data_IF_655946122269
#
_entry.id   IF_655946122269
#
_cell.length_a   1.000
_cell.length_b   1.000
_cell.length_c   1.000
_cell.angle_alpha   90.00
_cell.angle_beta   90.00
_cell.angle_gamma   90.00
#
_symmetry.space_group_name_H-M   'P 1'
#
loop_
_entity.id
_entity.type
_entity.pdbx_description
1 polymer ?
#
# COMPACT_ATOMS: atom_id res chain seq x y z
N UNK A 1 -67.06 -10.30 6.51
CA UNK A 1 -65.64 -10.72 6.51
C UNK A 1 -65.00 -9.78 4.95
N UNK A 2 -64.09 -8.91 5.01
CA UNK A 2 -63.02 -8.35 4.08
C UNK A 2 -63.96 -7.68 3.01
N UNK A 3 -64.49 -6.86 2.68
CA UNK A 3 -64.70 -5.00 2.40
C UNK A 3 -62.93 -4.96 1.55
N UNK A 4 -62.36 -4.09 0.67
CA UNK A 4 -63.05 -3.57 -0.51
C UNK A 4 -61.79 -2.99 -1.36
N UNK A 5 -61.68 -2.54 -2.90
CA UNK A 5 -62.91 -2.08 -3.56
C UNK A 5 -61.83 -0.81 -3.78
N UNK A 6 -61.24 -0.51 -5.49
CA UNK A 6 -61.06 0.43 -6.31
C UNK A 6 -61.63 1.64 -6.20
N UNK A 7 -60.78 2.49 -6.36
CA UNK A 7 -60.83 4.02 -7.08
C UNK A 7 -61.87 4.88 -6.22
N UNK A 8 -61.18 6.15 -5.94
CA UNK A 8 -61.83 7.45 -6.12
C UNK A 8 -60.62 8.80 -5.88
N UNK A 9 -60.93 9.52 -7.50
CA UNK A 9 -60.69 10.81 -7.61
C UNK A 9 -61.36 11.69 -6.84
N UNK A 10 -61.03 12.78 -6.19
CA UNK A 10 -62.32 13.45 -5.31
C UNK A 10 -61.38 14.60 -5.34
N UNK A 11 -61.57 15.74 -6.49
CA UNK A 11 -61.72 17.52 -6.30
C UNK A 11 -62.60 17.97 -5.19
N UNK A 12 -61.77 18.55 -4.11
CA UNK A 12 -62.99 19.01 -3.41
C UNK A 12 -62.63 20.65 -3.52
N UNK A 13 -63.38 21.78 -4.64
CA UNK A 13 -63.19 23.23 -4.11
C UNK A 13 -64.40 23.48 -3.09
N UNK A 14 -63.36 24.21 -2.10
CA UNK A 14 -63.97 24.45 -0.60
C UNK A 14 -63.42 25.93 -0.62
N UNK A 15 -64.01 27.48 -0.97
CA UNK A 15 -64.03 28.81 -0.33
C UNK A 15 -64.66 29.29 0.66
N UNK A 16 -63.88 29.13 1.95
CA UNK A 16 -64.54 30.76 2.59
C UNK A 16 -64.09 30.68 4.32
N UNK A 17 -63.46 31.54 4.17
CA UNK A 17 -63.45 32.57 5.63
C UNK A 17 -62.31 32.50 6.12
N UNK A 18 -61.26 33.57 6.12
CA UNK A 18 -61.05 34.28 7.28
C UNK A 18 -59.85 33.22 8.33
N UNK A 19 -58.86 32.80 8.59
CA UNK A 19 -57.77 33.13 9.10
C UNK A 19 -56.37 33.77 8.56
N UNK A 20 -55.96 34.30 9.51
CA UNK A 20 -54.56 35.41 9.11
C UNK A 20 -53.54 34.11 9.49
N UNK A 21 -53.49 33.61 8.71
CA UNK A 21 -51.99 32.49 8.45
C UNK A 21 -50.60 33.59 8.42
N UNK A 22 -49.88 34.20 9.88
CA UNK A 22 -49.10 34.34 10.14
C UNK A 22 -48.30 33.93 8.61
N UNK A 23 -47.82 34.11 8.16
CA UNK A 23 -46.30 33.50 7.63
C UNK A 23 -45.52 33.89 7.55
N UNK A 24 -45.08 33.29 8.90
CA UNK A 24 -43.51 33.28 9.43
C UNK A 24 -42.76 32.91 8.35
N UNK A 25 -41.62 34.23 7.67
CA UNK A 25 -40.96 33.53 6.84
C UNK A 25 -39.88 32.71 7.29
N UNK A 26 -40.05 31.48 6.71
CA UNK A 26 -38.95 30.33 7.01
C UNK A 26 -37.56 30.71 6.84
N UNK A 27 -37.28 30.77 8.10
CA UNK A 27 -35.48 31.81 8.67
C UNK A 27 -34.75 30.81 7.41
N UNK A 28 -34.76 31.02 6.34
CA UNK A 28 -33.61 31.13 5.13
C UNK A 28 -32.39 30.34 6.54
N UNK A 29 -31.72 29.16 6.49
CA UNK A 29 -30.91 28.38 7.30
C UNK A 29 -29.89 29.00 6.94
N UNK A 30 -28.96 30.26 7.96
CA UNK A 30 -27.94 31.41 7.48
C UNK A 30 -26.93 29.91 6.71
N UNK A 31 -25.90 30.21 5.83
CA UNK A 31 -25.11 29.71 5.39
C UNK A 31 -23.92 29.20 6.21
N UNK A 32 -23.19 27.80 6.03
CA UNK A 32 -22.47 27.67 7.04
C UNK A 32 -21.46 28.73 6.89
N UNK A 33 -20.11 29.28 7.54
CA UNK A 33 -19.14 29.70 7.49
C UNK A 33 -18.05 28.49 8.16
N UNK A 34 -16.90 28.66 7.49
CA UNK A 34 -15.49 27.97 8.08
C UNK A 34 -14.71 29.28 9.22
N UNK A 35 -14.68 28.17 10.38
CA UNK A 35 -13.94 28.42 11.64
C UNK A 35 -12.11 28.19 11.74
N UNK A 36 -12.28 26.84 10.95
CA UNK A 36 -11.01 26.42 11.03
C UNK A 36 -10.49 26.12 9.85
N UNK A 37 -9.25 25.97 9.15
CA UNK A 37 -8.68 25.85 8.11
C UNK A 37 -7.42 25.22 8.26
N UNK A 38 -6.88 23.90 8.20
CA UNK A 38 -5.77 23.97 7.72
C UNK A 38 -4.64 24.12 6.51
N UNK A 39 -3.26 23.94 6.89
CA UNK A 39 -2.73 24.05 5.37
C UNK A 39 -2.81 23.27 4.06
N UNK A 40 -2.83 24.05 3.21
CA UNK A 40 -3.27 22.60 2.01
C UNK A 40 -2.26 22.97 1.36
N UNK A 41 -2.31 21.03 1.33
CA UNK A 41 -0.81 20.47 0.96
C UNK A 41 -1.07 20.23 -0.71
N UNK A 42 0.32 20.01 -1.25
CA UNK A 42 0.35 19.99 -2.96
C UNK A 42 0.04 18.29 -3.37
N UNK A 43 0.23 17.27 -1.94
CA UNK A 43 0.59 15.90 -2.06
C UNK A 43 0.35 15.62 -0.74
N UNK A 44 -0.22 14.37 -0.51
CA UNK A 44 -0.56 13.80 0.64
C UNK A 44 -0.08 12.45 0.66
N UNK A 45 -0.04 11.74 1.82
CA UNK A 45 0.47 10.25 1.74
C UNK A 45 -0.43 9.78 2.56
N UNK A 46 -1.41 10.51 3.20
CA UNK A 46 -3.04 10.11 3.65
C UNK A 46 -3.83 9.36 2.64
N UNK A 47 -4.03 8.63 2.28
CA UNK A 47 -5.00 8.24 0.54
C UNK A 47 -6.33 7.54 1.76
N UNK A 48 -7.42 7.93 0.52
CA UNK A 48 -9.12 6.99 1.40
C UNK A 48 -9.88 7.04 -0.20
N UNK A 49 -10.63 6.17 0.25
CA UNK A 49 -11.81 6.11 -0.29
C UNK A 49 -12.91 6.82 -0.06
N UNK A 50 -14.17 6.28 -1.27
CA UNK A 50 -15.31 7.23 -0.94
C UNK A 50 -16.31 5.86 -0.77
N UNK A 51 -17.14 6.47 0.73
CA UNK A 51 -18.44 5.85 1.54
C UNK A 51 -19.74 5.43 0.40
N UNK A 52 -19.71 6.47 0.02
CA UNK A 52 -20.76 6.65 -1.37
C UNK A 52 -21.72 7.59 -0.60
N UNK A 53 -21.55 8.16 1.03
CA UNK A 53 -22.81 8.76 1.74
C UNK A 53 -22.86 10.08 1.29
N UNK A 54 -21.71 10.81 0.70
CA UNK A 54 -21.87 12.12 0.27
C UNK A 54 -21.23 12.28 -1.14
N UNK A 55 -21.67 13.69 -1.87
CA UNK A 55 -21.33 14.20 -2.91
C UNK A 55 -19.76 14.64 -2.86
N UNK A 56 -19.29 15.20 -3.73
CA UNK A 56 -18.20 16.02 -4.07
C UNK A 56 -18.71 17.40 -4.17
N UNK A 57 -18.08 18.45 -3.73
CA UNK A 57 -18.23 20.00 -4.00
C UNK A 57 -17.04 20.83 -4.12
N UNK A 58 -17.38 21.63 -5.08
CA UNK A 58 -16.29 22.83 -5.12
C UNK A 58 -15.49 23.30 -4.33
N UNK A 59 -16.54 23.56 -2.93
CA UNK A 59 -16.33 24.00 -1.35
C UNK A 59 -17.31 23.22 -0.46
N UNK A 60 -16.64 23.38 0.74
CA UNK A 60 -17.89 22.71 1.69
C UNK A 60 -19.04 23.02 1.36
N UNK A 61 -20.20 21.63 1.22
CA UNK A 61 -21.58 21.73 0.23
C UNK A 61 -22.48 22.37 1.44
N UNK A 62 -22.65 23.01 2.06
CA UNK A 62 -23.28 23.87 3.48
C UNK A 62 -22.88 25.12 3.00
N UNK A 63 -21.71 25.58 2.14
CA UNK A 63 -21.65 27.11 2.00
C UNK A 63 -22.04 27.57 0.68
N UNK A 64 -22.35 28.79 1.07
CA UNK A 64 -23.06 29.53 -0.46
C UNK A 64 -22.31 29.09 -1.87
N UNK A 65 -22.96 29.06 -2.57
CA UNK A 65 -22.43 29.02 -4.25
C UNK A 65 -21.74 27.52 -3.97
N UNK A 66 -21.46 26.54 -3.44
CA UNK A 66 -21.22 25.26 -3.64
C UNK A 66 -21.86 24.67 -4.84
N UNK A 67 -21.28 24.48 -5.42
CA UNK A 67 -21.47 23.53 -7.16
C UNK A 67 -20.98 21.93 -6.77
N UNK A 68 -21.86 21.33 -7.40
CA UNK A 68 -21.75 19.47 -7.68
C UNK A 68 -20.79 19.73 -8.20
N UNK A 69 -19.88 19.00 -8.48
CA UNK A 69 -18.34 18.30 -8.55
C UNK A 69 -18.20 16.69 -9.39
N UNK A 70 -18.87 15.52 -8.41
CA UNK A 70 -18.98 14.58 -8.18
C UNK A 70 -20.12 13.88 -7.41
N UNK A 71 -21.20 13.44 -8.14
CA UNK A 71 -22.24 13.12 -7.41
C UNK A 71 -22.03 11.39 -6.22
N UNK A 72 -23.00 11.03 -5.16
CA UNK A 72 -22.31 10.33 -5.14
C UNK A 72 -22.49 9.15 -5.36
N UNK A 73 -23.39 8.53 -6.57
CA UNK A 73 -22.82 7.24 -7.44
C UNK A 73 -21.48 7.54 -8.21
N UNK A 74 -21.18 8.55 -8.82
CA UNK A 74 -20.31 8.41 -9.47
C UNK A 74 -18.89 8.08 -8.52
N UNK A 75 -19.07 8.62 -7.19
CA UNK A 75 -17.86 8.17 -6.41
C UNK A 75 -17.67 6.98 -5.87
N UNK A 76 -19.19 6.28 -5.83
CA UNK A 76 -18.84 4.92 -5.49
C UNK A 76 -18.26 4.21 -6.97
N UNK A 77 -18.63 4.40 -8.16
CA UNK A 77 -18.18 3.43 -8.98
C UNK A 77 -16.54 4.31 -9.29
N UNK A 78 -16.03 5.38 -8.69
CA UNK A 78 -14.50 5.55 -8.37
C UNK A 78 -13.80 4.81 -7.45
N UNK A 79 -14.79 4.57 -6.12
CA UNK A 79 -14.13 3.74 -4.83
C UNK A 79 -14.18 2.04 -5.74
N UNK A 80 -14.90 2.11 -6.76
CA UNK A 80 -14.88 0.85 -7.48
C UNK A 80 -13.89 0.67 -8.56
N UNK A 81 -13.15 1.48 -9.17
CA UNK A 81 -12.66 1.61 -9.91
C UNK A 81 -11.22 0.80 -9.90
N UNK A 82 -10.64 -0.28 -10.73
CA UNK A 82 -9.44 -0.97 -10.95
C UNK A 82 -8.47 -0.03 -11.14
N UNK A 83 -8.14 0.87 -11.57
CA UNK A 83 -7.76 2.40 -12.09
C UNK A 83 -6.71 2.72 -11.36
N UNK A 84 -5.44 2.42 -10.62
CA UNK A 84 -4.61 3.08 -9.43
C UNK A 84 -4.54 4.70 -9.39
N UNK A 85 -4.66 5.31 -10.47
CA UNK A 85 -4.68 6.88 -10.32
C UNK A 85 -6.43 7.20 -10.10
N UNK A 86 -7.42 6.13 -10.08
CA UNK A 86 -8.41 6.46 -9.16
C UNK A 86 -8.50 6.53 -7.69
N UNK A 87 -7.60 6.77 -7.41
CA UNK A 87 -7.88 6.82 -6.07
C UNK A 87 -7.15 7.59 -5.06
N UNK A 88 -8.05 8.80 -4.18
CA UNK A 88 -7.60 10.01 -3.44
C UNK A 88 -7.00 9.88 -2.78
N UNK A 89 -6.10 11.25 -2.64
CA UNK A 89 -5.51 11.76 -1.11
C UNK A 89 -6.24 13.20 -0.29
N UNK A 90 -6.19 12.84 0.82
CA UNK A 90 -6.05 13.84 1.73
C UNK A 90 -5.45 15.47 1.03
N UNK A 91 -6.05 16.17 1.40
CA UNK A 91 -5.02 17.79 1.23
C UNK A 91 -5.22 18.64 2.04
N UNK A 92 -6.71 18.73 2.59
CA UNK A 92 -6.97 19.82 4.13
C UNK A 92 -8.25 19.62 4.69
N UNK A 93 -8.31 19.99 5.82
CA UNK A 93 -9.37 20.37 6.32
C UNK A 93 -10.18 21.41 6.73
N UNK A 94 -10.89 21.48 6.80
CA UNK A 94 -12.00 23.12 7.18
C UNK A 94 -12.70 22.56 7.82
N UNK A 95 -13.15 23.11 8.84
CA UNK A 95 -14.20 23.23 10.21
C UNK A 95 -15.20 24.25 9.97
N UNK A 96 -16.61 23.86 9.85
CA UNK A 96 -17.48 25.00 9.96
C UNK A 96 -18.16 25.19 11.59
N UNK A 97 -18.77 26.53 11.60
CA UNK A 97 -19.16 26.83 12.84
C UNK A 97 -19.82 26.20 13.38
N UNK A 98 -20.67 25.30 12.57
CA UNK A 98 -21.66 23.99 13.00
C UNK A 98 -20.90 22.80 13.43
N UNK A 99 -19.59 22.82 13.82
CA UNK A 99 -18.25 21.62 13.98
C UNK A 99 -18.70 20.53 12.75
N UNK A 100 -18.84 21.02 11.68
CA UNK A 100 -19.11 20.26 10.54
C UNK A 100 -17.70 20.37 9.99
N UNK A 101 -17.12 18.90 9.74
CA UNK A 101 -15.60 18.84 8.78
C UNK A 101 -15.75 18.04 7.15
N UNK A 102 -14.97 18.92 6.55
CA UNK A 102 -14.70 18.34 4.96
C UNK A 102 -13.27 18.53 4.61
N UNK A 103 -12.77 17.42 4.10
CA UNK A 103 -11.55 17.16 3.68
C UNK A 103 -11.83 18.10 1.85
N UNK A 104 -10.25 18.39 1.83
CA UNK A 104 -9.98 18.37 0.11
C UNK A 104 -9.49 17.90 0.41
N UNK A 105 -9.69 17.23 -1.23
CA UNK A 105 -9.38 15.70 -2.28
C UNK A 105 -9.14 15.94 -3.29
N UNK A 106 -8.02 15.19 -3.69
CA UNK A 106 -7.60 15.21 -5.11
C UNK A 106 -7.40 13.50 -6.10
N UNK A 107 -7.76 13.18 -6.73
CA UNK A 107 -7.46 11.80 -7.53
C UNK A 107 -6.04 12.10 -7.36
N UNK A 108 -4.72 10.88 -7.83
CA UNK A 108 -3.65 11.03 -7.52
C UNK A 108 -3.65 11.02 -8.92
N UNK A 109 -3.88 11.47 -10.05
CA UNK A 109 -3.97 12.02 -11.61
C UNK A 109 -4.65 13.48 -11.48
N UNK A 110 -4.71 14.14 -10.32
CA UNK A 110 -5.59 15.38 -10.47
C UNK A 110 -6.27 15.81 -11.59
N UNK A 111 -6.94 14.84 -11.73
CA UNK A 111 -7.89 15.40 -12.30
C UNK A 111 -9.55 15.89 -12.32
N UNK A 112 -9.73 15.23 -10.78
CA UNK A 112 -10.52 15.13 -9.84
C UNK A 112 -10.13 15.88 -8.64
N UNK A 113 -10.54 17.33 -8.13
CA UNK A 113 -10.57 17.87 -6.53
C UNK A 113 -11.44 18.04 -6.44
N UNK A 114 -12.09 18.46 -5.26
CA UNK A 114 -13.07 18.82 -4.66
C UNK A 114 -13.18 18.59 -3.12
N UNK A 115 -14.93 19.11 -1.84
CA UNK A 115 -14.79 18.56 -0.41
C UNK A 115 -15.52 18.11 -0.52
N UNK A 116 -15.30 17.40 0.31
CA UNK A 116 -16.25 16.41 1.03
C UNK A 116 -16.71 16.49 2.65
N UNK A 117 -17.93 16.12 2.62
CA UNK A 117 -17.97 15.69 4.40
C UNK A 117 -17.44 14.43 4.49
N UNK A 118 -16.47 15.17 6.03
CA UNK A 118 -16.11 13.77 6.54
C UNK A 118 -16.47 13.76 7.93
N UNK A 119 -17.63 14.08 8.74
CA UNK A 119 -17.77 13.87 10.06
C UNK A 119 -18.44 15.48 10.81
N UNK A 120 -18.25 15.07 11.70
CA UNK A 120 -17.91 16.18 13.02
C UNK A 120 -17.05 16.06 13.95
N UNK A 121 -16.64 17.15 14.22
CA UNK A 121 -15.62 17.30 15.54
C UNK A 121 -16.11 16.78 16.47
N UNK A 122 -17.23 16.24 16.87
CA UNK A 122 -18.07 15.42 18.23
C UNK A 122 -17.65 13.82 17.65
N UNK A 123 -17.19 13.60 16.45
CA UNK A 123 -17.46 12.36 16.36
C UNK A 123 -16.08 11.29 16.60
N UNK A 124 -16.16 10.19 17.10
CA UNK A 124 -14.84 9.49 17.02
C UNK A 124 -13.88 9.30 16.05
N UNK A 125 -12.57 9.26 16.00
CA UNK A 125 -11.77 9.65 14.99
C UNK A 125 -10.26 9.19 15.48
N UNK A 126 -9.93 7.88 14.23
CA UNK A 126 -8.79 7.56 13.95
C UNK A 126 -8.14 7.75 12.76
N UNK A 127 -7.26 8.22 13.09
CA UNK A 127 -6.23 8.75 12.18
C UNK A 127 -6.87 10.23 11.17
N UNK A 128 -7.16 10.62 9.93
CA UNK A 128 -8.01 11.11 9.55
C UNK A 128 -9.77 10.94 8.92
N UNK A 129 -9.67 9.60 9.39
CA UNK A 129 -11.37 9.52 9.73
C UNK A 129 -12.36 9.41 10.82
N UNK A 130 -13.21 10.12 10.76
CA UNK A 130 -14.18 10.31 11.42
C UNK A 130 -15.36 8.99 11.64
N UNK A 131 -15.68 8.44 12.83
CA UNK A 131 -16.61 7.39 12.81
C UNK A 131 -18.04 7.70 13.75
N UNK A 132 -19.07 6.78 13.51
CA UNK A 132 -20.43 7.58 14.37
C UNK A 132 -20.17 6.61 15.53
N UNK A 133 -18.89 5.35 15.68
CA UNK A 133 -18.77 4.68 16.66
C UNK A 133 -17.36 4.45 16.96
N UNK A 134 -17.37 4.15 18.52
CA UNK A 134 -16.14 4.28 19.50
C UNK A 134 -15.07 2.77 18.63
N UNK A 135 -15.63 1.89 17.78
CA UNK A 135 -14.87 0.95 17.39
C UNK A 135 -14.39 1.20 15.69
N UNK A 136 -14.86 2.07 15.45
CA UNK A 136 -14.15 2.87 14.34
C UNK A 136 -14.57 1.97 13.38
N UNK A 137 -16.24 1.18 12.96
CA UNK A 137 -16.28 0.54 12.10
C UNK A 137 -17.46 1.44 11.11
N UNK A 138 -18.09 2.42 11.27
CA UNK A 138 -18.83 3.19 10.90
C UNK A 138 -18.34 4.34 10.22
N UNK A 139 -17.73 5.26 9.23
CA UNK A 139 -16.90 6.20 8.85
C UNK A 139 -18.55 7.06 9.03
N UNK A 140 -18.45 8.27 9.55
CA UNK A 140 -19.39 8.89 9.59
C UNK A 140 -19.35 9.98 8.36
N UNK A 141 -18.90 10.26 7.77
CA UNK A 141 -18.53 11.08 6.37
C UNK A 141 -18.55 10.33 5.24
N UNK A 142 -18.24 11.03 4.25
CA UNK A 142 -17.93 10.36 2.41
C UNK A 142 -16.73 9.61 2.21
N UNK A 143 -16.03 9.52 3.41
CA UNK A 143 -14.49 9.27 2.94
C UNK A 143 -14.39 7.97 4.30
N UNK A 144 -13.24 7.36 3.77
CA UNK A 144 -12.83 6.04 4.40
C UNK A 144 -11.56 5.77 4.11
N UNK A 145 -10.73 5.43 5.28
CA UNK A 145 -8.98 5.26 5.03
C UNK A 145 -9.12 3.79 3.99
N UNK A 146 -7.95 4.46 2.91
CA UNK A 146 -7.74 3.43 2.03
C UNK A 146 -6.03 3.21 2.13
N UNK A 147 -5.69 1.92 1.99
CA UNK A 147 -4.30 1.55 1.45
C UNK A 147 -4.03 0.67 -0.10
N UNK A 148 -3.69 2.09 -0.43
CA UNK A 148 -3.11 1.69 -2.01
C UNK A 148 -2.33 -0.37 -2.28
N UNK A 149 -2.27 -0.65 -1.75
CA UNK A 149 -1.42 -1.83 -1.69
C UNK A 149 -1.80 -2.32 -0.11
N UNK A 150 -1.73 -4.38 -0.43
CA UNK A 150 -1.63 -5.00 0.87
C UNK A 150 -0.89 -6.19 0.83
N UNK A 151 -0.48 -6.58 2.10
CA UNK A 151 0.35 -7.14 2.29
C UNK A 151 -0.13 -8.99 2.30
N UNK A 152 0.47 -9.34 1.50
CA UNK A 152 0.12 -11.08 0.91
C UNK A 152 1.20 -11.89 1.83
N UNK A 153 0.58 -12.93 2.62
CA UNK A 153 1.64 -13.73 3.28
C UNK A 153 2.39 -14.37 1.80
N UNK A 154 3.77 -14.50 2.57
CA UNK A 154 4.41 -15.25 1.62
C UNK A 154 4.46 -16.88 2.03
N UNK A 155 4.48 -17.51 0.29
CA UNK A 155 4.55 -18.63 0.36
C UNK A 155 5.60 -19.51 0.93
N UNK A 156 5.98 -21.08 1.53
CA UNK A 156 7.00 -21.36 1.88
C UNK A 156 8.52 -21.61 1.19
N UNK A 157 7.93 -21.57 -0.19
CA UNK A 157 8.74 -21.61 -1.65
C UNK A 157 8.84 -20.44 -2.09
N UNK A 158 8.34 -19.38 -1.72
CA UNK A 158 8.56 -17.63 -2.17
C UNK A 158 10.06 -17.45 -0.89
N UNK A 159 9.95 -18.00 0.32
CA UNK A 159 11.07 -17.69 0.79
C UNK A 159 11.99 -18.53 1.10
N UNK A 160 11.84 -19.76 0.48
CA UNK A 160 13.57 -20.38 0.39
C UNK A 160 14.12 -20.37 -1.11
N UNK A 161 13.59 -20.24 -2.38
CA UNK A 161 13.73 -19.93 -3.57
C UNK A 161 14.67 -18.85 -3.53
N UNK A 162 15.20 -19.05 -4.68
CA UNK A 162 16.08 -17.82 -5.24
C UNK A 162 15.92 -17.65 -6.81
N UNK A 163 15.92 -16.31 -7.39
CA UNK A 163 15.19 -15.89 -8.53
C UNK A 163 16.39 -15.11 -9.54
N UNK A 164 16.21 -14.97 -10.47
CA UNK A 164 16.42 -13.99 -11.31
C UNK A 164 15.32 -13.25 -12.19
N UNK A 165 15.84 -12.18 -12.96
CA UNK A 165 15.40 -11.36 -14.06
C UNK A 165 14.77 -12.56 -15.20
N UNK A 166 13.22 -12.77 -14.97
CA UNK A 166 12.65 -13.41 -15.65
C UNK A 166 13.32 -12.90 -17.63
N UNK A 167 12.94 -11.17 -18.04
CA UNK A 167 13.04 -10.62 -18.67
C UNK A 167 13.80 -9.43 -18.66
N UNK A 168 15.62 -9.49 -18.70
CA UNK A 168 16.60 -8.55 -18.22
C UNK A 168 16.29 -7.47 -19.81
N UNK A 169 16.67 -6.51 -19.45
CA UNK A 169 16.22 -5.30 -21.14
C UNK A 169 15.80 -4.12 -20.71
N UNK A 170 14.85 -3.47 -21.50
CA UNK A 170 14.81 -2.49 -21.28
C UNK A 170 13.61 -1.64 -21.12
N UNK A 171 12.87 -3.09 -21.03
CA UNK A 171 10.77 -2.71 -20.74
C UNK A 171 10.88 -2.10 -19.42
N UNK A 172 9.87 -1.06 -19.41
CA UNK A 172 9.48 -0.83 -18.20
C UNK A 172 7.78 -0.58 -17.54
N UNK A 173 7.51 -1.62 -18.38
CA UNK A 173 5.96 -2.38 -17.60
C UNK A 173 5.94 -2.70 -16.10
N UNK A 174 7.57 -2.99 -15.53
CA UNK A 174 7.60 -3.70 -14.38
C UNK A 174 8.22 -5.07 -14.41
N UNK A 175 8.53 -5.93 -15.63
CA UNK A 175 9.39 -6.85 -15.23
C UNK A 175 10.37 -6.89 -15.59
N UNK A 176 11.01 -5.85 -15.95
CA UNK A 176 12.29 -6.00 -16.41
C UNK A 176 13.46 -5.31 -15.58
N UNK A 177 12.73 -4.33 -14.56
CA UNK A 177 13.70 -3.54 -13.78
C UNK A 177 12.97 -3.51 -12.44
N UNK A 178 13.66 -3.25 -11.41
CA UNK A 178 13.68 -3.40 -10.54
C UNK A 178 12.99 -1.40 -9.71
N UNK A 179 12.47 -1.30 -8.79
CA UNK A 179 11.63 -0.11 -8.87
C UNK A 179 11.66 0.37 -7.40
N UNK A 180 11.42 1.43 -7.05
CA UNK A 180 11.12 2.13 -5.85
C UNK A 180 9.91 1.95 -5.26
N UNK A 181 8.85 1.73 -5.84
CA UNK A 181 7.42 1.17 -5.48
C UNK A 181 6.61 0.83 -7.05
N UNK A 182 5.63 0.13 -6.21
CA UNK A 182 4.84 -0.67 -7.55
C UNK A 182 4.07 0.74 -8.02
N UNK A 183 3.44 0.01 -9.31
CA UNK A 183 2.93 1.18 -10.48
C UNK A 183 1.64 1.81 -9.93
N UNK A 184 1.03 2.75 -10.15
CA UNK A 184 -0.02 3.80 -9.75
C UNK A 184 -0.50 3.22 -8.34
N UNK A 185 0.11 3.39 -7.44
CA UNK A 185 -0.11 3.23 -5.71
C UNK A 185 0.23 4.76 -5.11
N UNK A 186 0.65 5.93 -5.67
CA UNK A 186 1.39 6.67 -5.35
C UNK A 186 0.31 8.03 -6.34
N UNK A 187 0.72 9.85 -6.02
CA UNK A 187 -0.28 10.68 -7.20
C UNK A 187 0.91 10.42 -7.93
N UNK A 188 0.82 10.96 -9.62
CA UNK A 188 1.18 10.25 -10.49
C UNK A 188 2.46 11.44 -10.61
N UNK A 189 2.75 12.57 -9.57
CA UNK A 189 4.06 13.02 -10.00
C UNK A 189 4.96 12.14 -8.34
N UNK A 190 4.58 11.45 -7.89
CA UNK A 190 5.31 10.52 -6.55
C UNK A 190 6.39 9.76 -8.16
N UNK A 191 7.49 10.27 -8.09
CA UNK A 191 8.09 9.20 -9.28
C UNK A 191 8.89 8.19 -8.58
N UNK A 192 8.07 6.82 -9.49
CA UNK A 192 8.65 5.46 -9.45
C UNK A 192 10.30 5.74 -10.41
N UNK A 193 10.94 5.64 -9.02
CA UNK A 193 12.77 5.50 -9.59
C UNK A 193 12.87 3.78 -9.70
N UNK A 194 13.87 3.82 -11.18
CA UNK A 194 14.48 2.75 -10.88
C UNK A 194 15.91 2.70 -9.95
N UNK A 195 15.51 1.29 -9.12
CA UNK A 195 16.63 0.91 -8.31
C UNK A 195 17.34 0.13 -8.51
N UNK A 196 18.19 0.13 -9.91
CA UNK A 196 19.31 -0.24 -10.68
C UNK A 196 20.24 0.74 -10.71
N UNK A 197 21.78 0.71 -10.82
CA UNK A 197 22.64 1.79 -11.12
C UNK A 197 22.87 1.91 -12.23
N UNK A 198 22.39 0.98 -13.36
CA UNK A 198 22.23 1.49 -14.92
C UNK A 198 20.34 1.49 -14.64
N UNK A 199 19.77 2.51 -14.89
CA UNK A 199 18.42 3.38 -15.13
C UNK A 199 17.86 2.89 -16.53
N UNK A 200 18.65 2.85 -17.40
CA UNK A 200 17.98 2.57 -19.01
C UNK A 200 17.92 1.06 -19.04
N UNK A 201 18.62 -0.07 -18.48
CA UNK A 201 18.41 -1.23 -18.77
C UNK A 201 19.27 -2.20 -17.30
N UNK A 202 18.49 -3.34 -17.37
CA UNK A 202 19.02 -4.55 -16.39
C UNK A 202 19.60 -5.91 -16.95
N UNK A 203 20.08 -5.49 -18.47
CA UNK A 203 21.13 -6.02 -18.97
C UNK A 203 21.89 -6.83 -18.04
N UNK A 204 22.61 -5.81 -17.98
CA UNK A 204 24.05 -5.88 -16.83
C UNK A 204 23.82 -7.21 -15.40
N UNK A 205 22.53 -7.17 -15.30
CA UNK A 205 21.94 -7.84 -14.10
C UNK A 205 21.03 -9.18 -14.10
N UNK A 206 21.61 -9.65 -15.44
CA UNK A 206 20.74 -10.67 -15.96
C UNK A 206 20.95 -11.96 -15.06
N UNK A 207 22.31 -12.24 -14.57
CA UNK A 207 22.74 -13.13 -14.42
C UNK A 207 22.76 -12.84 -11.85
N UNK A 208 21.89 -11.71 -12.08
CA UNK A 208 22.21 -11.56 -10.24
C UNK A 208 20.65 -12.07 -9.69
N UNK A 209 21.12 -12.89 -8.18
CA UNK A 209 20.37 -13.69 -7.72
C UNK A 209 19.41 -13.05 -6.73
N UNK A 210 17.88 -12.48 -6.76
CA UNK A 210 17.26 -12.04 -5.65
C UNK A 210 16.79 -13.15 -4.61
N UNK A 211 16.70 -12.62 -3.86
CA UNK A 211 15.42 -12.91 -2.77
C UNK A 211 14.28 -12.37 -2.50
N UNK A 212 13.36 -12.81 -2.30
CA UNK A 212 12.07 -11.87 -1.94
C UNK A 212 11.71 -11.44 -0.45
N UNK A 213 11.54 -10.60 -0.24
CA UNK A 213 11.38 -10.37 0.87
C UNK A 213 10.11 -9.79 1.63
N UNK A 214 8.99 -9.33 0.74
CA UNK A 214 7.69 -9.21 0.74
C UNK A 214 6.96 -9.54 -0.26
N UNK A 215 5.68 -10.04 -0.46
CA UNK A 215 4.91 -10.02 -1.56
C UNK A 215 3.65 -8.75 -1.29
N UNK A 216 2.82 -8.10 -2.32
CA UNK A 216 2.10 -7.26 -1.89
C UNK A 216 1.82 -6.99 -3.18
N UNK A 217 -0.16 -6.55 -2.93
CA UNK A 217 -0.73 -7.00 -4.13
C UNK A 217 -1.38 -5.42 -3.83
N UNK A 218 -1.71 -4.67 -5.36
CA UNK A 218 -2.30 -3.65 -5.27
C UNK A 218 -3.61 -3.44 -5.01
N UNK A 219 -4.26 -2.69 -4.41
CA UNK A 219 -5.54 -2.97 -3.86
C UNK A 219 -6.47 -2.88 -5.06
N UNK A 220 -6.06 -1.94 -6.16
CA UNK A 220 -7.19 -1.23 -7.26
C UNK A 220 -6.93 -2.02 -8.22
N UNK A 221 -5.37 -2.51 -8.95
CA UNK A 221 -5.37 -3.15 -9.81
C UNK A 221 -5.61 -4.63 -9.62
N UNK A 222 -5.02 -5.15 -8.55
CA UNK A 222 -4.93 -6.55 -8.28
C UNK A 222 -3.69 -6.92 -8.41
N UNK A 223 -2.74 -6.72 -9.47
CA UNK A 223 -1.59 -7.40 -9.61
C UNK A 223 -0.67 -7.10 -8.71
N UNK A 224 0.26 -8.39 -8.72
CA UNK A 224 1.56 -8.79 -7.82
C UNK A 224 2.19 -8.32 -7.64
N UNK A 225 3.20 -7.78 -6.75
CA UNK A 225 4.66 -7.25 -6.86
C UNK A 225 5.70 -7.61 -5.69
N UNK A 226 6.46 -8.59 -5.94
CA UNK A 226 7.49 -8.52 -4.63
C UNK A 226 8.90 -7.63 -4.63
N UNK A 227 8.75 -7.51 -3.49
CA UNK A 227 10.16 -6.63 -3.11
C UNK A 227 11.19 -8.00 -2.79
N UNK A 228 12.08 -7.22 -3.58
CA UNK A 228 13.22 -8.04 -3.42
C UNK A 228 14.64 -7.64 -3.19
N UNK A 229 15.64 -8.40 -2.75
CA UNK A 229 17.19 -8.01 -2.45
C UNK A 229 17.82 -8.91 -3.35
N UNK A 230 18.84 -7.98 -4.16
CA UNK A 230 20.02 -8.90 -5.43
C UNK A 230 21.36 -8.87 -3.82
N UNK A 231 21.66 -10.06 -4.14
CA UNK A 231 22.58 -10.91 -3.24
C UNK A 231 24.17 -10.93 -3.68
N UNK A 232 23.77 -9.70 -4.55
CA UNK A 232 24.92 -10.04 -5.72
C UNK A 232 25.73 -8.08 -5.83
N UNK A 233 24.45 -7.16 -5.91
CA UNK A 233 25.30 -6.07 -6.32
C UNK A 233 24.46 -4.97 -5.66
N UNK A 234 23.56 -5.11 -4.59
CA UNK A 234 22.83 -3.86 -3.59
C UNK A 234 21.90 -3.03 -4.41
N UNK A 235 21.04 -4.15 -5.25
CA UNK A 235 19.74 -3.91 -5.78
C UNK A 235 18.60 -3.90 -5.02
N UNK A 236 17.63 -3.01 -4.48
CA UNK A 236 16.35 -3.45 -3.73
C UNK A 236 15.64 -2.66 -4.24
N UNK A 237 13.92 -3.45 -4.24
CA UNK A 237 12.81 -2.77 -4.67
C UNK A 237 11.79 -3.48 -5.33
N UNK A 238 10.80 -2.99 -6.00
CA UNK A 238 9.85 -3.51 -6.41
C UNK A 238 9.85 -4.35 -8.08
N UNK A 239 9.23 -5.23 -8.35
CA UNK A 239 9.25 -5.90 -9.21
C UNK A 239 7.93 -6.82 -9.55
N UNK A 240 7.34 -6.79 -10.77
CA UNK A 240 5.97 -7.55 -10.74
C UNK A 240 6.73 -9.19 -10.68
N UNK A 241 5.75 -9.93 -10.00
CA UNK A 241 5.98 -11.30 -9.99
C UNK A 241 6.68 -12.15 -11.38
N UNK A 242 5.71 -11.64 -12.38
CA UNK A 242 5.86 -12.05 -13.78
C UNK A 242 7.72 -11.47 -14.65
N UNK A 243 8.27 -10.70 -13.37
CA UNK A 243 9.53 -10.07 -13.82
C UNK A 243 10.48 -11.33 -13.51
N UNK A 244 10.27 -12.43 -12.59
CA UNK A 244 10.97 -13.35 -11.91
C UNK A 244 11.00 -14.17 -11.94
N UNK A 245 11.69 -14.88 -12.57
CA UNK A 245 12.09 -16.38 -12.91
C UNK A 245 12.63 -17.74 -11.59
N UNK A 246 12.07 -18.23 -10.66
CA UNK A 246 12.49 -19.32 -10.00
C UNK A 246 13.68 -20.16 -10.50
N UNK A 247 15.00 -19.68 -9.64
CA UNK A 247 16.08 -21.04 -10.24
C UNK A 247 15.69 -22.33 -9.80
N UNK A 248 16.29 -23.20 -10.06
CA UNK A 248 16.80 -24.43 -9.80
C UNK A 248 17.77 -24.47 -8.49
N UNK A 249 17.66 -25.08 -7.55
CA UNK A 249 18.37 -25.59 -6.20
C UNK A 249 20.16 -26.07 -7.26
N UNK A 250 20.78 -25.20 -7.08
CA UNK A 250 22.21 -25.85 -7.87
C UNK A 250 22.77 -27.41 -6.69
N UNK A 251 23.70 -28.16 -7.70
CA UNK A 251 24.55 -28.69 -7.10
C UNK A 251 25.52 -28.32 -6.00
N UNK A 252 25.71 -28.93 -5.12
CA UNK A 252 26.63 -28.20 -3.95
C UNK A 252 27.85 -27.62 -4.87
N UNK A 253 28.10 -28.19 -5.58
CA UNK A 253 29.96 -27.99 -6.20
C UNK A 253 29.69 -26.83 -7.51
N UNK A 254 28.45 -26.39 -7.80
CA UNK A 254 27.93 -25.44 -8.47
C UNK A 254 27.32 -23.99 -7.44
N UNK A 255 27.31 -24.24 -6.63
CA UNK A 255 26.64 -23.50 -5.94
C UNK A 255 27.54 -22.71 -4.60
N UNK A 256 27.01 -21.96 -3.68
CA UNK A 256 27.65 -22.06 -2.13
C UNK A 256 26.54 -22.07 -1.46
N UNK A 257 27.01 -23.37 -0.33
CA UNK A 257 26.37 -24.36 0.74
C UNK A 257 26.48 -23.03 1.93
N UNK A 258 25.10 -22.66 2.97
CA UNK A 258 25.11 -22.37 3.61
C UNK A 258 24.81 -22.93 4.56
N UNK A 259 25.30 -23.47 5.82
CA UNK A 259 24.57 -24.16 7.01
C UNK A 259 24.57 -23.21 7.83
N UNK A 260 22.70 -23.13 8.25
CA UNK A 260 22.26 -22.70 9.22
C UNK A 260 23.02 -23.68 10.61
N UNK A 261 23.61 -22.97 11.54
CA UNK A 261 23.89 -23.24 12.89
C UNK A 261 23.76 -22.22 14.10
N UNK A 262 23.19 -23.15 15.07
CA UNK A 262 22.84 -22.55 16.18
C UNK A 262 23.62 -21.76 16.96
N UNK A 263 23.63 -20.84 16.92
CA UNK A 263 24.63 -19.88 17.71
C UNK A 263 24.86 -19.90 19.02
N UNK A 264 24.45 -20.58 19.69
CA UNK A 264 24.38 -20.84 21.33
C UNK A 264 25.09 -22.82 21.45
N UNK A 265 24.38 -23.75 20.62
CA UNK A 265 25.21 -24.80 20.57
C UNK A 265 26.33 -25.39 19.43
N UNK A 266 26.28 -24.70 18.73
CA UNK A 266 27.25 -24.67 17.66
C UNK A 266 26.53 -25.73 16.68
N UNK A 267 25.53 -26.30 16.65
CA UNK A 267 25.04 -27.51 16.32
C UNK A 267 24.33 -27.07 14.66
N UNK A 268 24.40 -27.82 13.42
CA UNK A 268 23.71 -27.41 12.59
C UNK A 268 22.27 -27.85 12.43
N UNK A 269 21.43 -26.58 12.16
CA UNK A 269 20.15 -27.24 12.08
C UNK A 269 19.28 -26.72 10.78
N UNK A 270 20.09 -26.50 9.90
CA UNK A 270 19.46 -27.04 8.55
C UNK A 270 20.43 -26.29 7.58
N UNK A 271 20.20 -26.28 6.31
CA UNK A 271 21.34 -25.78 5.17
C UNK A 271 20.46 -25.49 3.76
N UNK A 272 21.15 -24.24 2.91
CA UNK A 272 20.77 -23.80 1.74
C UNK A 272 21.95 -23.63 0.94
N UNK A 273 21.87 -24.67 -0.97
CA UNK A 273 22.24 -24.07 -1.55
C UNK A 273 22.23 -22.94 -2.21
N UNK A 274 22.98 -21.56 -1.96
CA UNK A 274 22.63 -20.17 -2.69
C UNK A 274 23.50 -20.83 -4.10
N UNK A 275 22.49 -20.33 -5.06
CA UNK A 275 23.23 -20.38 -7.05
C UNK A 275 24.39 -19.05 -6.73
N UNK A 276 25.08 -19.50 -7.37
CA UNK A 276 26.47 -18.50 -7.84
C UNK A 276 26.38 -17.47 -8.62
N UNK A 277 25.92 -16.58 -8.56
CA UNK A 277 26.33 -15.35 -9.63
C UNK A 277 27.89 -14.30 -9.25
N UNK A 278 28.75 -14.10 -10.28
CA UNK A 278 29.50 -12.97 -9.88
C UNK A 278 29.22 -11.48 -9.96
N UNK A 279 29.51 -11.18 -8.95
CA UNK A 279 29.42 -9.25 -8.78
C UNK A 279 30.23 -8.70 -10.10
N UNK A 280 30.11 -7.45 -9.92
CA UNK A 280 30.95 -6.56 -10.79
C UNK A 280 32.16 -6.13 -9.97
N UNK A 281 31.90 -5.83 -8.88
CA UNK A 281 33.07 -5.66 -8.10
C UNK A 281 34.23 -6.78 -7.49
N UNK A 282 33.64 -7.98 -7.56
CA UNK A 282 34.68 -9.39 -7.13
C UNK A 282 34.40 -10.71 -7.91
N UNK A 283 35.13 -11.86 -7.75
CA UNK A 283 34.98 -12.61 -8.91
C UNK A 283 33.74 -13.60 -7.88
N UNK A 284 33.98 -13.73 -6.67
CA UNK A 284 32.49 -14.15 -5.64
C UNK A 284 31.65 -13.19 -5.64
N UNK A 285 31.00 -14.23 -4.80
CA UNK A 285 29.39 -13.41 -3.77
C UNK A 285 29.91 -12.81 -2.78
N UNK A 286 29.58 -11.62 -2.31
CA UNK A 286 29.27 -10.84 -0.75
C UNK A 286 27.81 -11.27 -0.05
N UNK A 287 27.76 -12.40 0.56
CA UNK A 287 26.57 -12.94 0.96
C UNK A 287 26.56 -11.71 2.80
N UNK A 288 27.63 -11.13 3.15
CA UNK A 288 27.49 -10.79 4.29
C UNK A 288 26.66 -9.55 4.57
N UNK A 289 25.92 -8.72 3.73
CA UNK A 289 25.04 -7.88 4.08
C UNK A 289 23.57 -8.18 3.47
N UNK A 290 23.33 -8.45 1.86
CA UNK A 290 22.23 -8.79 1.56
C UNK A 290 21.29 -10.60 1.90
N UNK A 291 22.34 -11.19 2.21
CA UNK A 291 21.68 -12.72 2.47
C UNK A 291 21.16 -12.52 4.17
N UNK A 292 21.54 -11.71 4.86
CA UNK A 292 20.06 -11.39 6.22
C UNK A 292 18.59 -11.37 5.90
N UNK A 293 18.24 -10.69 4.99
CA UNK A 293 17.44 -10.60 4.80
C UNK A 293 16.60 -12.43 4.23
N UNK A 294 17.02 -12.94 3.79
CA UNK A 294 16.37 -14.36 3.22
C UNK A 294 15.62 -15.34 4.11
N UNK A 295 14.48 -15.25 3.83
CA UNK A 295 13.57 -15.07 4.82
C UNK A 295 13.33 -17.17 4.68
N UNK A 296 14.12 -17.93 4.08
CA UNK A 296 13.86 -19.36 4.38
C UNK A 296 14.59 -20.11 5.52
N UNK A 297 15.00 -19.23 6.80
CA UNK A 297 15.20 -20.16 7.86
C UNK A 297 15.20 -21.45 8.65
N UNK A 298 15.37 -22.34 9.02
CA UNK A 298 14.66 -22.77 10.03
C UNK A 298 13.56 -22.60 10.78
N UNK A 299 12.95 -23.72 10.50
CA UNK A 299 11.45 -23.80 11.60
C UNK A 299 11.99 -23.33 13.11
N UNK A 300 11.25 -22.23 13.72
CA UNK A 300 11.18 -21.82 15.29
C UNK A 300 13.19 -21.04 14.97
N UNK A 301 14.00 -20.59 14.17
CA UNK A 301 14.70 -19.66 14.27
C UNK A 301 15.19 -18.24 13.25
N UNK A 302 15.41 -17.49 13.85
CA UNK A 302 15.24 -15.97 13.47
C UNK A 302 16.76 -15.90 13.64
N UNK A 303 17.26 -15.07 12.10
CA UNK A 303 18.56 -13.74 11.93
C UNK A 303 18.15 -12.62 12.67
N UNK A 304 16.99 -12.23 13.64
CA UNK A 304 16.89 -11.14 14.03
C UNK A 304 17.62 -10.21 14.95
N UNK A 305 17.70 -9.06 15.03
CA UNK A 305 18.93 -8.78 15.13
C UNK A 305 18.73 -7.54 16.48
N UNK A 306 18.09 -8.31 17.61
CA UNK A 306 17.49 -7.63 18.85
C UNK A 306 18.43 -8.01 20.26
N UNK A 307 19.32 -8.02 19.87
CA UNK A 307 20.34 -8.36 21.07
C UNK A 307 21.32 -7.80 20.75
N UNK A 308 22.35 -7.23 21.72
CA UNK A 308 23.48 -6.56 21.77
C UNK A 308 24.46 -7.57 21.63
N UNK A 309 24.62 -8.80 21.02
CA UNK A 309 25.55 -9.71 20.65
C UNK A 309 26.04 -9.68 19.49
N UNK A 310 27.09 -9.68 19.03
CA UNK A 310 27.79 -9.71 18.04
C UNK A 310 27.61 -11.40 17.44
N UNK A 311 27.10 -12.19 17.99
CA UNK A 311 27.08 -13.58 17.25
C UNK A 311 25.81 -14.64 16.19
N UNK A 312 25.39 -13.05 15.71
CA UNK A 312 24.58 -14.06 14.65
C UNK A 312 25.15 -13.47 12.60
N UNK A 313 24.40 -14.09 12.22
CA UNK A 313 24.17 -13.94 10.75
C UNK A 313 26.56 -15.24 10.07
N UNK A 314 27.12 -13.85 9.43
CA UNK A 314 28.31 -14.92 9.08
C UNK A 314 29.22 -14.28 10.12
N UNK A 315 30.49 -15.06 10.63
CA UNK A 315 31.66 -14.82 10.91
C UNK A 315 32.57 -15.41 10.01
N UNK A 316 32.54 -15.16 9.07
CA UNK A 316 34.03 -16.35 8.36
C UNK A 316 33.80 -14.78 6.90
N UNK A 317 35.48 -14.06 7.33
CA UNK A 317 35.65 -13.59 5.97
C UNK A 317 35.53 -13.98 4.37
N UNK A 318 35.38 -15.24 4.65
CA UNK A 318 34.89 -16.11 3.18
C UNK A 318 33.58 -15.94 2.91
N UNK A 319 33.04 -15.19 3.58
CA UNK A 319 31.13 -15.02 2.97
C UNK A 319 31.64 -13.49 2.07
N UNK A 320 32.50 -12.92 2.49
CA UNK A 320 32.88 -11.79 1.06
C UNK A 320 32.87 -11.83 -0.15
N UNK A 321 33.54 -13.27 -0.18
CA UNK A 321 34.13 -13.89 -1.36
C UNK A 321 33.85 -14.90 -1.77
N UNK A 322 32.86 -15.38 -1.30
CA UNK A 322 32.15 -17.05 -2.01
C UNK A 322 32.06 -17.51 -2.80
N UNK A 323 32.96 -19.08 -3.63
CA UNK A 323 32.93 -18.99 -4.79
C UNK A 323 31.91 -20.30 -4.71
N UNK A 324 31.85 -21.17 -5.92
CA UNK A 324 30.85 -22.59 -6.22
C UNK A 324 32.25 -23.52 -4.86
N UNK A 325 30.87 -24.28 -4.73
CA UNK A 325 31.80 -25.47 -3.91
C UNK A 325 32.15 -24.97 -2.41
N UNK A 326 32.18 -23.59 -1.99
CA UNK A 326 32.26 -23.35 -0.50
C UNK A 326 31.31 -23.57 0.04
N UNK A 327 31.69 -23.86 1.29
CA UNK A 327 30.64 -24.21 2.85
C UNK A 327 31.44 -23.07 3.76
N UNK A 328 30.19 -22.73 4.02
CA UNK A 328 29.44 -21.42 4.92
C UNK A 328 28.59 -21.39 6.05
N UNK A 329 29.24 -21.09 7.15
CA UNK A 329 28.03 -20.95 8.39
C UNK A 329 27.61 -19.83 8.52
N UNK A 330 26.05 -19.72 8.64
CA UNK A 330 25.28 -18.89 9.10
C UNK A 330 24.67 -18.84 10.02
N UNK A 331 25.31 -18.16 11.39
CA UNK A 331 24.44 -18.22 12.49
C UNK A 331 23.11 -17.38 12.70
N UNK A 332 22.45 -18.37 13.75
CA UNK A 332 20.97 -17.65 14.28
C UNK A 332 20.64 -18.61 15.49
N UNK A 333 19.80 -17.82 15.97
CA UNK A 333 18.93 -17.71 16.63
C UNK A 333 17.77 -18.38 17.05
N UNK A 334 17.27 -18.62 17.94
CA UNK A 334 15.70 -19.91 18.54
C UNK A 334 15.55 -18.48 18.66
N UNK A 335 14.04 -18.61 17.70
CA UNK A 335 12.95 -17.47 18.04
C UNK A 335 12.12 -17.64 19.35
N UNK A 336 12.34 -16.27 20.07
CA UNK A 336 11.22 -16.45 21.30
C UNK A 336 10.05 -16.19 21.32
N UNK A 337 9.15 -17.42 21.06
CA UNK A 337 7.83 -17.66 21.16
C UNK A 337 7.45 -16.43 22.29
N UNK A 338 6.93 -15.60 21.48
CA UNK A 338 5.61 -14.53 22.37
C UNK A 338 4.09 -15.19 22.34
#
# INVERSE_FOLDING_TARGET
>A
MLKKGIIMLSIMVGISVGGIITNKPAHAKKDATITKISTNLKESSSYMTFTGKNALYTKAATMQGAKLVKSKAQLTQLAESKRGLDSFMWLRTATTNRGTVYFKVASFDYKIKGWIYAGRTTNYRLGLIYYLDEQHKNPAGGVADFHTMTDVAMTPEQKQSFYKLANPGTSSDGTAKVYSLPFDVAPITVTNFINMPNKKTSTPYKNDIFIIQKVVKNTRQGDVWYSVDDLNNDIMGYIRESGLKKLATPAADKGITVNFVDATNHQKVGSVVVPFAPSKKQSGMDLTQEFGYYQGLPAGYSADFDDDSTSYGFTSASAKDAHPGAVLNYYVGKSSTN
#
